data_IF_943938213470
#
_entry.id   IF_943938213470
#
_cell.length_a   1.000
_cell.length_b   1.000
_cell.length_c   1.000
_cell.angle_alpha   90.00
_cell.angle_beta   90.00
_cell.angle_gamma   90.00
#
_symmetry.space_group_name_H-M   'P 1'
#
loop_
_entity.id
_entity.type
_entity.pdbx_description
1 polymer ?
#
# COMPACT_ATOMS: atom_id res chain seq x y z
N UNK A 1 -35.06 -23.77 -1.79
CA UNK A 1 -35.34 -22.61 -2.60
C UNK A 1 -33.91 -22.15 -3.47
N UNK A 2 -34.18 -21.16 -4.03
CA UNK A 2 -33.00 -20.80 -5.11
C UNK A 2 -32.68 -19.02 -4.83
N UNK A 3 -31.60 -19.16 -4.04
CA UNK A 3 -31.09 -17.85 -3.52
C UNK A 3 -31.48 -16.92 -4.36
N UNK A 4 -31.93 -15.58 -4.12
CA UNK A 4 -31.52 -14.39 -5.10
C UNK A 4 -30.42 -13.87 -5.04
N UNK A 5 -29.74 -13.67 -6.11
CA UNK A 5 -28.33 -13.35 -6.64
C UNK A 5 -27.98 -11.97 -5.89
N UNK A 6 -28.99 -11.20 -5.27
CA UNK A 6 -29.02 -10.07 -4.68
C UNK A 6 -28.73 -10.28 -2.99
N UNK A 7 -28.84 -11.59 -2.54
CA UNK A 7 -28.22 -12.11 -0.73
C UNK A 7 -26.90 -12.25 -0.85
N UNK A 8 -26.54 -13.42 -2.26
CA UNK A 8 -25.17 -14.06 -2.10
C UNK A 8 -23.99 -12.93 -2.26
N UNK A 9 -24.49 -11.28 -2.69
CA UNK A 9 -23.76 -10.30 -2.79
C UNK A 9 -23.88 -9.80 -1.58
N UNK A 10 -24.88 -9.12 -0.86
CA UNK A 10 -25.42 -8.64 0.41
C UNK A 10 -23.83 -9.85 1.76
N UNK A 11 -24.10 -10.64 1.35
CA UNK A 11 -23.24 -11.43 2.69
C UNK A 11 -22.01 -10.99 2.67
N UNK A 12 -21.14 -10.98 1.87
CA UNK A 12 -20.03 -10.53 1.39
C UNK A 12 -19.70 -8.92 1.97
N UNK A 13 -20.58 -8.55 1.64
CA UNK A 13 -20.85 -6.71 1.83
C UNK A 13 -20.91 -6.68 3.33
N UNK A 14 -21.53 -7.43 4.20
CA UNK A 14 -21.77 -6.71 5.43
C UNK A 14 -20.74 -7.41 6.27
N UNK A 15 -19.98 -8.63 6.33
CA UNK A 15 -19.04 -9.29 6.71
C UNK A 15 -18.07 -8.17 6.50
N UNK A 16 -17.47 -7.86 5.57
CA UNK A 16 -16.60 -6.92 5.08
C UNK A 16 -16.67 -5.72 5.82
N UNK A 17 -17.89 -4.79 6.08
CA UNK A 17 -18.07 -3.70 6.80
C UNK A 17 -18.11 -3.94 8.41
N UNK A 18 -17.63 -5.28 8.34
CA UNK A 18 -17.32 -5.55 10.01
C UNK A 18 -18.90 -5.66 11.16
N UNK A 19 -19.60 -6.35 10.34
CA UNK A 19 -20.68 -7.00 11.20
C UNK A 19 -19.93 -8.47 11.42
N UNK A 20 -20.41 -9.24 12.77
CA UNK A 20 -19.52 -9.97 13.54
C UNK A 20 -20.79 -11.14 13.16
N UNK A 21 -20.00 -12.19 12.37
CA UNK A 21 -21.03 -13.53 12.40
C UNK A 21 -21.94 -14.16 13.19
N UNK A 22 -22.31 -13.65 14.36
CA UNK A 22 -23.08 -13.63 15.50
C UNK A 22 -24.35 -12.80 15.04
N UNK A 23 -23.69 -11.33 14.68
CA UNK A 23 -24.96 -10.46 14.18
C UNK A 23 -25.35 -10.36 13.32
N UNK A 24 -24.74 -11.30 12.00
CA UNK A 24 -25.45 -11.36 10.65
C UNK A 24 -27.00 -11.36 10.94
N UNK A 25 -27.94 -12.54 11.67
CA UNK A 25 -29.19 -12.80 11.48
C UNK A 25 -29.79 -11.07 11.97
N UNK A 26 -29.59 -10.75 13.07
CA UNK A 26 -30.22 -9.64 13.59
C UNK A 26 -29.89 -8.12 12.41
N UNK A 27 -28.87 -8.53 11.80
CA UNK A 27 -28.36 -7.26 11.00
C UNK A 27 -29.45 -7.72 9.23
N UNK A 28 -29.72 -8.73 9.19
CA UNK A 28 -30.27 -8.95 7.67
C UNK A 28 -32.01 -9.13 7.82
N UNK A 29 -31.95 -9.91 8.92
CA UNK A 29 -33.59 -9.50 9.58
C UNK A 29 -34.45 -8.23 9.67
N UNK A 30 -33.43 -6.87 9.66
CA UNK A 30 -33.56 -5.54 9.85
C UNK A 30 -33.88 -4.97 8.61
N UNK A 31 -33.14 -5.68 7.56
CA UNK A 31 -33.15 -5.03 6.17
C UNK A 31 -33.87 -5.85 5.39
N UNK A 32 -33.83 -7.09 5.54
CA UNK A 32 -35.07 -8.29 4.74
C UNK A 32 -36.46 -8.25 5.22
N UNK A 33 -36.44 -8.11 6.74
CA UNK A 33 -37.58 -8.39 7.44
C UNK A 33 -37.41 -9.33 8.09
N UNK A 34 -38.62 -10.33 8.95
CA UNK A 34 -38.15 -11.25 10.17
C UNK A 34 -38.59 -12.37 9.33
N UNK A 35 -37.70 -13.82 9.58
CA UNK A 35 -37.89 -14.86 8.75
C UNK A 35 -36.72 -15.14 7.47
N UNK A 36 -35.79 -14.26 7.89
CA UNK A 36 -34.85 -14.65 6.58
C UNK A 36 -34.12 -16.13 6.54
N UNK A 37 -34.42 -16.69 6.53
CA UNK A 37 -33.73 -18.16 6.30
C UNK A 37 -32.41 -18.35 5.48
N UNK A 38 -31.35 -18.69 6.08
CA UNK A 38 -29.87 -18.59 4.94
C UNK A 38 -28.73 -18.38 5.58
N UNK A 39 -28.95 -17.63 6.72
CA UNK A 39 -27.77 -17.51 6.98
C UNK A 39 -27.23 -18.15 8.33
N UNK A 40 -26.76 -19.29 8.21
CA UNK A 40 -26.09 -20.37 9.03
C UNK A 40 -24.96 -20.14 9.16
N UNK A 41 -24.67 -20.84 10.36
CA UNK A 41 -22.53 -20.41 10.52
C UNK A 41 -21.94 -21.21 9.37
N UNK A 42 -22.90 -22.20 8.94
CA UNK A 42 -22.53 -23.28 8.11
C UNK A 42 -22.03 -22.35 6.42
N UNK A 43 -22.72 -21.59 6.43
CA UNK A 43 -22.81 -20.87 4.88
C UNK A 43 -22.01 -19.79 4.86
N UNK A 44 -21.38 -19.38 6.41
CA UNK A 44 -20.28 -18.19 6.42
C UNK A 44 -19.07 -18.98 6.15
N UNK A 45 -18.58 -19.75 7.00
CA UNK A 45 -17.89 -20.92 6.54
C UNK A 45 -17.66 -21.04 5.31
N UNK A 46 -18.49 -21.46 4.23
CA UNK A 46 -18.28 -22.32 3.10
C UNK A 46 -17.83 -21.12 2.22
N UNK A 47 -18.46 -19.94 2.59
CA UNK A 47 -18.00 -18.42 1.82
C UNK A 47 -16.43 -18.31 2.27
N UNK A 48 -16.30 -18.37 3.46
CA UNK A 48 -14.96 -18.56 3.78
C UNK A 48 -13.81 -19.85 2.96
N UNK A 49 -14.26 -20.73 2.90
CA UNK A 49 -13.53 -21.67 1.73
C UNK A 49 -13.92 -21.48 0.35
N UNK A 50 -14.92 -20.45 0.06
CA UNK A 50 -14.76 -19.59 -1.64
C UNK A 50 -13.78 -18.76 -1.58
N UNK A 51 -13.58 -18.21 -0.73
CA UNK A 51 -12.26 -17.08 -0.40
C UNK A 51 -10.68 -17.59 -0.14
N UNK A 52 -10.53 -18.78 -0.05
CA UNK A 52 -9.10 -18.85 0.22
C UNK A 52 -9.19 -19.61 -1.19
N UNK A 53 -10.39 -20.27 -1.71
CA UNK A 53 -9.87 -20.73 -2.90
C UNK A 53 -10.09 -19.82 -4.35
N UNK A 54 -10.27 -18.90 -4.26
CA UNK A 54 -10.69 -17.47 -4.97
C UNK A 54 -9.32 -16.66 -5.16
N UNK A 55 -8.34 -16.57 -3.52
CA UNK A 55 -7.10 -16.54 -3.11
C UNK A 55 -6.35 -17.29 -3.82
N UNK A 56 -6.31 -18.56 -3.67
CA UNK A 56 -5.32 -19.73 -3.73
C UNK A 56 -5.48 -19.33 -5.72
N UNK A 57 -6.84 -19.10 -6.69
CA UNK A 57 -6.63 -19.30 -8.05
C UNK A 57 -5.74 -17.55 -8.37
N UNK A 58 -6.41 -16.82 -7.56
CA UNK A 58 -5.46 -15.63 -7.95
C UNK A 58 -3.78 -15.17 -7.79
N UNK A 59 -3.47 -15.69 -6.45
CA UNK A 59 -2.32 -15.94 -6.17
C UNK A 59 -1.51 -16.67 -7.22
N UNK A 60 -2.20 -17.09 -7.79
CA UNK A 60 -1.40 -18.14 -8.80
C UNK A 60 -1.60 -17.61 -10.43
N UNK A 61 -2.07 -16.53 -10.78
CA UNK A 61 -2.73 -16.21 -11.93
C UNK A 61 -1.75 -15.59 -12.98
N UNK A 62 -1.24 -16.02 -14.23
CA UNK A 62 -0.34 -15.64 -14.73
C UNK A 62 -0.43 -14.07 -15.20
N UNK A 63 1.00 -13.45 -15.07
CA UNK A 63 1.15 -12.29 -15.03
C UNK A 63 2.22 -11.91 -16.55
N UNK A 64 2.19 -12.70 -17.21
CA UNK A 64 3.24 -12.57 -18.10
C UNK A 64 2.75 -10.98 -19.17
N UNK A 65 1.30 -10.91 -19.36
CA UNK A 65 1.02 -10.06 -19.81
C UNK A 65 1.08 -8.55 -19.50
N UNK A 66 1.34 -8.65 -17.84
CA UNK A 66 1.06 -7.36 -17.07
C UNK A 66 2.66 -6.68 -17.00
N UNK A 67 2.34 -5.42 -17.08
CA UNK A 67 3.47 -4.29 -16.50
C UNK A 67 3.02 -3.23 -16.56
N UNK A 68 3.75 -2.63 -14.89
CA UNK A 68 3.26 -2.00 -13.97
C UNK A 68 4.46 -0.62 -13.71
N UNK A 69 4.35 0.65 -13.74
CA UNK A 69 5.51 1.74 -14.48
C UNK A 69 5.80 2.19 -12.32
N UNK A 70 5.31 1.70 -11.89
CA UNK A 70 4.88 2.51 -9.84
C UNK A 70 4.65 1.43 -9.60
N UNK A 71 5.31 0.85 -8.44
CA UNK A 71 4.81 -0.30 -7.15
C UNK A 71 4.48 0.57 -6.13
N UNK A 72 3.81 0.38 -5.15
CA UNK A 72 3.49 0.72 -3.94
C UNK A 72 3.57 -0.54 -2.90
N UNK A 73 4.85 -0.86 -1.70
CA UNK A 73 5.15 -1.72 -1.07
C UNK A 73 5.26 -1.67 0.11
N UNK A 74 4.57 -1.92 1.20
CA UNK A 74 3.96 -2.17 2.17
C UNK A 74 3.69 -3.36 3.55
N UNK A 75 4.19 -3.44 4.64
CA UNK A 75 3.73 -4.84 5.23
C UNK A 75 3.25 -4.70 6.41
N UNK A 76 1.62 -5.00 6.81
CA UNK A 76 1.11 -4.64 7.52
C UNK A 76 0.62 -5.22 8.07
N UNK A 77 0.90 -5.42 10.00
CA UNK A 77 0.46 -6.28 10.80
C UNK A 77 -0.74 -6.14 11.37
N UNK A 78 -0.96 -7.56 12.11
CA UNK A 78 -2.25 -7.90 12.38
C UNK A 78 -2.21 -8.24 13.48
N UNK A 79 -3.59 -8.02 14.67
CA UNK A 79 -3.54 -9.16 15.56
C UNK A 79 -4.38 -10.33 14.98
N UNK A 80 -4.06 -11.64 15.02
CA UNK A 80 -4.69 -12.95 15.02
C UNK A 80 -4.79 -13.32 16.81
N UNK A 81 -6.09 -13.60 16.65
CA UNK A 81 -6.88 -13.78 18.02
C UNK A 81 -6.35 -15.23 18.44
N UNK A 82 -5.91 -16.24 18.22
CA UNK A 82 -5.23 -17.25 18.56
C UNK A 82 -3.39 -17.48 18.44
N UNK A 83 -3.04 -16.18 17.68
CA UNK A 83 -1.70 -16.05 17.68
C UNK A 83 -1.33 -14.91 18.95
N UNK A 84 0.01 -15.48 19.29
CA UNK A 84 0.66 -14.92 20.21
C UNK A 84 1.66 -13.39 19.41
N UNK A 85 1.61 -13.39 18.51
CA UNK A 85 2.38 -13.21 17.41
C UNK A 85 1.36 -11.99 16.75
N UNK A 86 2.17 -11.21 15.98
CA UNK A 86 0.93 -10.36 14.93
C UNK A 86 1.74 -10.81 13.58
N UNK A 87 0.62 -10.99 13.01
CA UNK A 87 0.78 -11.60 11.26
C UNK A 87 0.73 -10.50 10.61
N UNK A 88 2.11 -10.64 9.84
CA UNK A 88 2.69 -9.19 9.06
C UNK A 88 2.14 -9.75 7.51
N UNK A 89 1.13 -8.94 6.80
CA UNK A 89 0.82 -9.37 5.54
C UNK A 89 1.48 -8.11 4.38
N UNK A 90 2.73 -9.14 3.85
CA UNK A 90 2.93 -8.00 2.74
C UNK A 90 2.16 -7.68 1.14
N UNK A 91 1.62 -6.32 0.79
CA UNK A 91 1.18 -5.77 0.25
C UNK A 91 1.80 -4.87 -0.76
N UNK A 92 1.55 -5.34 -2.56
CA UNK A 92 1.88 -4.97 -3.43
C UNK A 92 1.05 -4.61 -4.38
N UNK A 93 0.96 -3.15 -4.63
CA UNK A 93 0.43 -2.53 -5.20
C UNK A 93 1.03 -1.97 -6.89
N UNK A 94 0.41 -1.79 -8.04
CA UNK A 94 1.40 -1.36 -9.52
C UNK A 94 0.07 -0.52 -10.48
N UNK A 95 0.84 0.80 -10.87
CA UNK A 95 0.27 1.22 -11.66
C UNK A 95 0.56 0.96 -12.96
N UNK A 96 -0.53 0.58 -13.35
CA UNK A 96 -0.84 -0.31 -15.45
C UNK A 96 0.22 1.22 -16.01
N UNK A 97 0.27 0.60 -17.29
CA UNK A 97 0.70 1.59 -18.56
C UNK A 97 -0.67 2.65 -18.63
N UNK A 98 -1.80 2.41 -18.29
CA UNK A 98 -3.13 3.13 -18.30
C UNK A 98 -3.25 4.06 -16.94
N UNK A 99 -2.53 4.03 -16.28
CA UNK A 99 -2.86 4.70 -15.19
C UNK A 99 -3.48 3.78 -14.04
N UNK A 100 -3.89 3.26 -14.36
CA UNK A 100 -4.82 2.10 -13.17
C UNK A 100 -4.41 1.45 -11.97
N UNK A 101 -4.54 1.73 -10.96
CA UNK A 101 -3.74 0.69 -9.87
C UNK A 101 -4.03 -0.63 -10.08
N UNK A 102 -3.72 -1.41 -9.42
CA UNK A 102 -4.65 -3.00 -9.13
C UNK A 102 -3.35 -3.62 -7.85
N UNK A 103 -3.89 -4.33 -7.42
CA UNK A 103 -3.32 -5.36 -6.62
C UNK A 103 -2.61 -6.30 -7.42
N UNK A 104 -0.93 -6.36 -6.71
CA UNK A 104 -0.30 -6.99 -7.52
C UNK A 104 0.00 -8.67 -6.76
N UNK A 105 0.50 -8.37 -5.11
CA UNK A 105 0.16 -9.29 -3.98
C UNK A 105 -0.63 -8.63 -2.97
N UNK A 106 -1.00 -9.94 -1.83
CA UNK A 106 -0.83 -9.38 -0.97
C UNK A 106 -0.66 -11.12 0.18
N UNK A 107 0.18 -11.67 1.02
CA UNK A 107 1.11 -12.71 0.89
C UNK A 107 1.26 -12.54 2.22
N UNK A 108 0.79 -13.72 3.32
CA UNK A 108 1.49 -13.48 4.64
C UNK A 108 3.15 -13.71 4.41
N UNK A 109 3.51 -12.79 5.71
CA UNK A 109 4.61 -12.54 5.69
C UNK A 109 5.49 -12.96 7.16
N UNK A 110 5.89 -13.58 7.55
CA UNK A 110 6.38 -13.85 9.06
C UNK A 110 7.04 -12.76 9.36
N UNK A 111 7.53 -11.78 8.71
CA UNK A 111 7.71 -10.78 9.24
C UNK A 111 8.39 -9.39 7.54
N UNK A 112 8.29 -8.49 7.69
CA UNK A 112 8.98 -7.54 6.96
C UNK A 112 10.11 -7.72 6.76
N UNK A 113 10.79 -8.93 6.30
CA UNK A 113 12.49 -9.31 6.36
C UNK A 113 12.67 -9.26 4.58
N UNK A 114 13.96 -9.11 4.60
CA UNK A 114 14.44 -9.65 3.00
C UNK A 114 14.42 -10.75 2.33
N UNK A 115 13.65 -11.96 3.35
CA UNK A 115 13.52 -13.02 3.05
C UNK A 115 12.28 -13.19 2.53
N UNK A 116 11.17 -12.41 3.15
CA UNK A 116 9.85 -12.73 2.87
C UNK A 116 9.17 -12.25 1.28
N UNK A 117 10.53 -11.04 1.32
CA UNK A 117 10.37 -10.18 0.40
C UNK A 117 10.70 -10.41 -1.12
N UNK A 118 11.70 -11.56 -1.04
CA UNK A 118 12.36 -12.20 -2.03
C UNK A 118 11.30 -13.20 -2.75
N UNK A 119 10.64 -14.13 -1.62
CA UNK A 119 10.03 -14.84 -1.14
C UNK A 119 8.79 -14.34 -2.55
N UNK A 120 8.45 -13.50 -2.33
CA UNK A 120 7.22 -12.65 -2.37
C UNK A 120 7.83 -12.23 -3.76
N UNK A 121 9.00 -11.68 -4.56
CA UNK A 121 8.96 -10.49 -5.52
C UNK A 121 9.54 -11.99 -6.48
N UNK A 122 10.54 -12.99 -6.01
CA UNK A 122 10.73 -14.28 -7.09
C UNK A 122 9.60 -15.51 -7.61
N UNK A 123 8.40 -15.29 -6.72
CA UNK A 123 7.52 -15.73 -6.99
C UNK A 123 6.05 -14.68 -8.20
N UNK A 124 6.43 -13.79 -7.85
CA UNK A 124 5.92 -12.84 -9.45
C UNK A 124 6.79 -12.74 -10.30
N UNK A 125 7.92 -13.31 -9.90
CA UNK A 125 8.43 -13.67 -11.47
C UNK A 125 8.64 -14.78 -12.41
N UNK A 126 7.93 -15.74 -11.42
CA UNK A 126 8.03 -17.13 -11.66
C UNK A 126 6.64 -17.43 -12.72
N UNK A 127 5.52 -16.69 -11.95
CA UNK A 127 4.37 -15.91 -12.97
C UNK A 127 4.32 -15.24 -13.65
N UNK A 128 5.40 -15.10 -14.49
CA UNK A 128 5.43 -13.85 -15.58
C UNK A 128 6.11 -12.73 -15.31
N UNK A 129 5.81 -11.50 -13.62
CA UNK A 129 5.72 -10.57 -13.99
C UNK A 129 7.44 -9.87 -13.71
N UNK A 130 8.22 -9.94 -15.08
CA UNK A 130 9.30 -9.99 -15.39
C UNK A 130 9.79 -8.65 -15.51
N UNK A 131 9.28 -7.72 -15.82
CA UNK A 131 9.61 -6.41 -16.18
C UNK A 131 9.53 -5.17 -14.49
N UNK A 132 10.42 -4.85 -14.29
CA UNK A 132 10.91 -3.87 -13.44
C UNK A 132 10.24 -3.21 -13.13
N UNK A 133 9.40 -2.09 -12.24
CA UNK A 133 8.64 -0.91 -11.97
C UNK A 133 10.03 -0.12 -12.66
N UNK A 134 9.60 1.00 -12.92
CA UNK A 134 10.41 2.75 -13.23
C UNK A 134 10.37 3.32 -11.89
N UNK A 135 9.67 2.99 -10.36
CA UNK A 135 10.00 3.07 -9.55
C UNK A 135 9.25 3.04 -8.23
N UNK A 136 9.68 2.68 -7.37
CA UNK A 136 9.02 2.01 -6.05
C UNK A 136 9.04 2.64 -5.04
N UNK A 137 7.69 2.39 -4.50
CA UNK A 137 7.22 3.82 -3.10
C UNK A 137 7.29 2.64 -1.83
N UNK A 138 7.78 3.32 -0.73
CA UNK A 138 7.54 1.93 0.34
C UNK A 138 8.27 2.55 1.70
N UNK A 139 7.93 2.19 2.86
CA UNK A 139 8.50 2.55 3.95
C UNK A 139 10.19 2.26 3.91
N UNK A 140 10.57 2.52 5.15
CA UNK A 140 12.23 2.55 4.88
C UNK A 140 12.36 1.14 5.49
N UNK A 141 11.58 -0.29 5.77
CA UNK A 141 11.57 -1.18 5.74
C UNK A 141 13.59 -1.92 4.71
N UNK A 142 14.50 -1.65 5.15
CA UNK A 142 15.72 -2.41 4.53
C UNK A 142 15.26 -3.91 3.94
N UNK A 143 14.56 -5.15 3.78
CA UNK A 143 14.10 -5.84 3.61
C UNK A 143 13.72 -5.36 2.34
N UNK A 144 12.42 -4.86 1.74
CA UNK A 144 11.91 -4.66 0.65
C UNK A 144 12.99 -4.39 -0.44
N UNK A 145 13.58 -3.18 -0.42
CA UNK A 145 14.76 -2.53 -1.54
C UNK A 145 15.75 -3.97 -1.43
N UNK A 146 15.93 -4.59 -0.11
CA UNK A 146 17.26 -5.40 -0.26
C UNK A 146 16.54 -6.74 -1.71
N UNK A 147 15.81 -7.03 -1.30
CA UNK A 147 15.00 -8.23 -1.94
C UNK A 147 14.85 -7.62 -3.38
N UNK A 148 14.28 -5.90 -3.78
CA UNK A 148 13.89 -5.45 -5.36
C UNK A 148 15.23 -5.16 -6.04
N UNK A 149 16.41 -4.92 -5.25
CA UNK A 149 17.39 -5.00 -5.97
C UNK A 149 18.20 -6.08 -6.51
N UNK A 150 17.99 -7.40 -5.88
CA UNK A 150 18.22 -8.91 -5.64
C UNK A 150 17.26 -8.89 -7.10
N UNK A 151 16.38 -9.12 -7.27
CA UNK A 151 15.32 -9.81 -8.00
C UNK A 151 15.32 -8.62 -9.27
N UNK A 152 14.76 -7.41 -9.64
CA UNK A 152 14.88 -6.97 -10.41
C UNK A 152 15.60 -5.90 -10.50
N UNK A 153 16.96 -5.90 -10.19
CA UNK A 153 18.08 -5.04 -10.50
C UNK A 153 17.82 -3.27 -9.55
N UNK A 154 18.55 -2.59 -10.55
CA UNK A 154 18.49 -1.00 -10.34
C UNK A 154 16.62 -0.42 -10.36
N UNK A 155 16.30 -0.35 -9.53
CA UNK A 155 14.42 0.51 -9.49
C UNK A 155 15.11 1.89 -8.79
N UNK A 156 14.63 2.79 -9.11
CA UNK A 156 14.71 3.95 -8.60
C UNK A 156 13.93 4.03 -7.14
N UNK A 157 13.97 4.18 -6.05
CA UNK A 157 13.65 4.43 -4.76
C UNK A 157 12.80 5.58 -4.60
N UNK A 158 11.66 5.97 -4.29
CA UNK A 158 10.84 6.64 -3.26
C UNK A 158 10.51 6.51 -2.19
N UNK A 159 11.55 7.12 -0.88
CA UNK A 159 11.22 6.73 0.20
C UNK A 159 9.58 7.44 0.70
N UNK A 160 8.63 6.92 1.53
CA UNK A 160 7.18 7.23 2.14
C UNK A 160 7.50 8.33 2.79
N UNK A 161 7.12 9.46 2.56
CA UNK A 161 7.23 10.69 3.19
C UNK A 161 5.85 10.76 4.70
N UNK A 162 4.89 9.75 4.13
CA UNK A 162 3.76 9.72 5.57
C UNK A 162 4.95 9.14 6.66
N UNK A 163 5.38 7.79 6.01
CA UNK A 163 6.22 6.82 7.36
C UNK A 163 7.27 7.76 8.06
N UNK A 164 7.83 8.37 6.73
CA UNK A 164 9.30 8.86 6.91
C UNK A 164 8.86 10.61 8.37
N UNK A 165 7.68 11.37 7.97
CA UNK A 165 7.71 12.34 9.06
C UNK A 165 6.92 11.66 10.55
N UNK A 166 6.37 10.28 10.48
CA UNK A 166 6.12 9.50 11.80
C UNK A 166 7.71 9.42 12.57
N UNK A 167 8.55 8.60 11.29
CA UNK A 167 9.72 8.49 12.09
C UNK A 167 10.43 9.12 12.65
N UNK A 168 10.14 10.54 12.33
CA UNK A 168 11.57 12.03 12.72
C UNK A 168 10.32 12.77 13.65
N UNK A 169 8.94 12.23 13.55
CA UNK A 169 8.44 13.18 14.44
C UNK A 169 7.99 12.28 15.87
N UNK A 170 8.81 11.03 16.53
CA UNK A 170 8.29 10.08 17.28
C UNK A 170 9.80 10.24 17.79
N UNK A 171 10.21 11.24 17.80
CA UNK A 171 12.39 11.20 18.33
C UNK A 171 12.02 12.54 18.79
N UNK A 172 10.62 13.69 18.67
CA UNK A 172 10.70 14.62 18.90
C UNK A 172 8.90 14.63 20.12
N UNK A 173 9.30 15.64 21.14
CA UNK A 173 8.46 16.11 21.89
C UNK A 173 7.16 16.24 21.08
N UNK A 174 6.20 15.91 21.70
CA UNK A 174 4.61 16.37 21.39
C UNK A 174 4.32 18.15 21.07
N UNK A 175 5.07 19.15 22.21
CA UNK A 175 5.10 20.54 22.22
C UNK A 175 5.98 20.75 20.65
N UNK A 176 6.94 20.21 20.31
CA UNK A 176 7.32 20.59 18.71
C UNK A 176 6.71 19.87 17.76
N UNK A 177 6.43 19.10 17.69
CA UNK A 177 5.63 18.03 16.60
C UNK A 177 5.18 19.14 15.58
N UNK A 178 4.17 20.19 15.91
CA UNK A 178 3.52 20.30 14.98
C UNK A 178 3.77 21.48 13.74
N UNK A 179 5.26 22.32 14.77
CA UNK A 179 5.76 23.03 13.61
C UNK A 179 6.57 22.08 12.67
N UNK A 180 7.28 21.25 13.52
CA UNK A 180 8.30 20.10 12.46
C UNK A 180 7.58 19.51 11.41
N UNK A 181 6.67 19.51 12.03
CA UNK A 181 5.75 18.71 10.87
C UNK A 181 5.53 20.05 9.41
N UNK A 182 5.10 21.05 9.84
CA UNK A 182 4.60 21.93 9.19
C UNK A 182 5.85 22.06 8.12
N UNK A 183 7.28 22.22 8.18
CA UNK A 183 8.52 21.89 7.90
C UNK A 183 8.38 20.80 7.07
N UNK A 184 8.60 19.86 7.68
CA UNK A 184 8.38 18.62 6.86
C UNK A 184 7.55 18.40 5.75
N UNK A 185 5.92 18.89 6.05
CA UNK A 185 5.71 19.80 4.69
C UNK A 185 5.97 20.06 3.63
N UNK A 186 6.91 21.45 3.94
CA UNK A 186 7.21 22.68 2.91
C UNK A 186 8.14 21.90 2.37
N UNK A 187 8.90 20.86 2.84
CA UNK A 187 10.34 20.04 2.03
C UNK A 187 9.10 18.84 0.28
N UNK A 188 8.48 18.52 0.98
CA UNK A 188 7.53 17.51 -0.11
C UNK A 188 6.68 17.99 -1.11
N UNK A 189 5.85 19.41 -0.77
CA UNK A 189 4.78 20.06 -1.51
C UNK A 189 5.74 21.09 -2.00
N UNK A 190 7.28 21.22 -1.78
CA UNK A 190 7.63 22.11 -2.67
C UNK A 190 7.52 22.15 -4.23
N UNK A 191 7.57 23.39 -5.14
CA UNK A 191 7.14 23.01 -6.25
C UNK A 191 8.55 22.73 -7.09
N UNK A 192 9.91 22.76 -6.51
CA UNK A 192 11.18 22.00 -6.76
C UNK A 192 11.96 21.75 -6.05
N UNK A 193 12.75 20.63 -6.86
CA UNK A 193 14.00 19.99 -5.86
C UNK A 193 14.89 21.24 -4.84
N UNK A 194 15.26 21.85 -5.48
CA UNK A 194 15.86 23.49 -5.16
C UNK A 194 15.30 23.80 -3.67
N UNK A 195 14.02 23.97 -3.90
CA UNK A 195 12.83 24.45 -2.97
C UNK A 195 12.81 23.65 -1.67
N UNK A 196 12.49 22.26 -1.88
CA UNK A 196 12.37 21.49 -1.35
C UNK A 196 13.70 20.90 -0.05
N UNK A 197 15.26 21.52 -0.64
CA UNK A 197 16.34 21.61 -0.09
C UNK A 197 16.28 22.58 0.65
N UNK A 198 15.98 23.23 0.53
CA UNK A 198 16.33 24.50 1.29
C UNK A 198 15.04 24.32 2.53
N UNK A 199 14.29 23.87 2.34
CA UNK A 199 13.28 23.35 3.89
C UNK A 199 13.72 22.53 4.18
N UNK A 200 14.71 21.74 4.21
CA UNK A 200 15.21 20.35 4.16
C UNK A 200 16.36 21.55 5.17
N UNK A 201 17.66 21.92 4.76
CA UNK A 201 18.40 22.55 5.48
C UNK A 201 17.87 23.42 6.48
N UNK A 202 16.77 23.79 6.43
CA UNK A 202 15.97 24.67 7.56
C UNK A 202 15.65 23.98 8.34
N UNK A 203 14.80 22.73 8.27
CA UNK A 203 15.00 21.88 9.44
C UNK A 203 16.04 21.44 10.14
N UNK A 204 17.05 20.91 9.34
CA UNK A 204 19.07 20.52 10.18
C UNK A 204 19.36 21.52 10.92
N UNK A 205 19.05 22.91 10.55
CA UNK A 205 19.67 24.11 11.06
C UNK A 205 19.03 24.54 12.46
N UNK A 206 17.73 24.10 12.16
CA UNK A 206 16.34 24.81 13.19
C UNK A 206 16.79 23.49 14.73
N UNK A 207 16.83 22.25 14.47
CA UNK A 207 16.43 21.05 14.92
C UNK A 207 18.03 20.22 15.45
N UNK A 208 18.75 20.73 14.78
CA UNK A 208 19.83 19.46 15.06
C UNK A 208 20.54 19.49 16.35
N UNK A 209 20.77 20.85 17.09
CA UNK A 209 21.38 21.13 18.58
C UNK A 209 20.61 20.10 19.55
N UNK A 210 19.09 20.52 19.37
CA UNK A 210 17.98 20.15 20.42
C UNK A 210 17.35 18.72 19.91
N UNK A 211 17.67 18.03 18.69
CA UNK A 211 17.08 16.61 18.45
C UNK A 211 17.61 16.28 17.18
N UNK A 212 19.52 15.94 17.66
CA UNK A 212 19.67 15.25 16.85
C UNK A 212 19.42 13.77 15.90
N UNK A 213 18.99 13.20 16.90
CA UNK A 213 18.24 11.80 16.37
C UNK A 213 17.51 12.08 15.24
N UNK A 214 16.26 13.23 15.31
CA UNK A 214 15.43 13.35 14.26
C UNK A 214 16.16 14.10 12.96
N UNK A 215 16.87 14.98 13.45
CA UNK A 215 18.03 15.20 12.04
C UNK A 215 18.54 13.98 11.11
N UNK A 216 19.17 13.14 12.30
CA UNK A 216 19.65 11.73 11.49
C UNK A 216 18.44 10.99 11.07
N UNK A 217 17.73 10.71 11.24
CA UNK A 217 16.62 9.77 11.02
C UNK A 217 15.94 11.09 9.71
N UNK A 218 15.99 12.11 9.64
CA UNK A 218 15.97 12.77 8.32
C UNK A 218 16.77 12.53 7.22
N UNK A 219 18.10 12.99 7.68
CA UNK A 219 19.04 12.66 6.60
C UNK A 219 19.23 11.23 5.97
N UNK A 220 19.67 9.99 6.83
CA UNK A 220 19.70 8.56 6.55
C UNK A 220 19.24 8.21 5.02
N UNK A 221 17.73 9.00 4.63
CA UNK A 221 17.37 8.67 3.71
C UNK A 221 17.17 9.90 2.25
N UNK A 222 17.65 11.09 2.60
CA UNK A 222 18.05 12.05 1.97
C UNK A 222 17.77 11.66 0.52
N UNK A 223 18.76 10.65 0.10
CA UNK A 223 18.82 10.78 -1.57
C UNK A 223 17.13 10.16 -2.43
N UNK A 224 16.63 9.43 -1.32
CA UNK A 224 14.98 8.20 -1.78
C UNK A 224 14.00 9.18 -1.28
N UNK A 225 14.15 10.07 -0.71
CA UNK A 225 13.04 11.33 -0.57
C UNK A 225 12.66 12.19 -1.34
N UNK A 226 13.39 12.32 -2.50
CA UNK A 226 13.05 13.37 -3.40
C UNK A 226 13.67 13.15 -4.65
N UNK A 227 13.36 11.58 -5.04
CA UNK A 227 13.28 10.57 -6.09
C UNK A 227 12.03 11.37 -7.13
N UNK A 228 11.25 11.60 -6.59
CA UNK A 228 10.20 11.58 -7.39
C UNK A 228 9.71 13.29 -8.04
N UNK A 229 10.83 14.05 -7.53
CA UNK A 229 10.84 15.27 -8.84
C UNK A 229 11.23 15.10 -9.97
N UNK A 230 12.36 13.55 -9.91
CA UNK A 230 12.74 13.19 -11.32
C UNK A 230 11.50 12.57 -12.19
N UNK A 231 10.20 12.51 -12.34
CA UNK A 231 9.25 12.00 -12.65
C UNK A 231 7.95 13.10 -13.02
N UNK A 232 7.22 13.41 -13.77
CA UNK A 232 6.17 14.30 -14.20
C UNK A 232 5.61 14.77 -12.65
N UNK A 233 5.32 15.92 -12.91
CA UNK A 233 5.00 16.80 -11.40
C UNK A 233 3.11 16.32 -11.05
N UNK A 234 2.83 16.07 -12.25
CA UNK A 234 1.06 15.06 -12.07
C UNK A 234 1.08 14.09 -11.12
N UNK A 235 1.91 13.39 -11.27
CA UNK A 235 2.04 12.20 -11.02
C UNK A 235 2.59 11.95 -8.87
N UNK A 236 2.76 13.21 -8.88
CA UNK A 236 3.80 13.31 -7.32
C UNK A 236 2.80 13.21 -6.50
N UNK A 237 1.56 13.47 -6.76
CA UNK A 237 0.60 13.05 -5.36
C UNK A 237 0.59 11.69 -5.01
N UNK A 238 0.93 10.85 -5.78
CA UNK A 238 0.96 9.14 -5.96
C UNK A 238 2.27 8.74 -5.71
N UNK A 239 2.98 9.47 -5.65
CA UNK A 239 4.69 9.09 -5.62
C UNK A 239 5.31 9.24 -4.48
N UNK A 240 4.97 9.99 -4.03
CA UNK A 240 5.18 10.87 -2.41
C UNK A 240 5.31 9.76 -1.45
N UNK A 241 3.99 8.98 -1.20
CA UNK A 241 3.46 8.25 -0.02
C UNK A 241 2.97 7.27 -0.16
N UNK A 242 2.68 5.89 0.29
CA UNK A 242 1.94 4.35 0.15
C UNK A 242 0.75 4.62 0.39
N UNK A 243 -0.10 6.23 0.49
CA UNK A 243 -1.41 5.76 0.42
C UNK A 243 -2.39 4.87 0.23
N UNK A 244 -1.62 4.72 -1.42
CA UNK A 244 -2.90 3.56 -2.15
C UNK A 244 -3.18 2.44 -0.99
N UNK A 245 -2.39 1.87 -0.53
CA UNK A 245 -2.17 0.76 0.28
C UNK A 245 -3.26 1.42 2.16
N UNK A 246 -2.51 2.30 2.58
CA UNK A 246 -2.65 3.05 3.65
C UNK A 246 -4.05 3.25 3.64
N UNK A 247 -4.74 3.87 2.59
CA UNK A 247 -6.35 4.11 2.67
C UNK A 247 -6.60 2.96 2.86
N UNK A 248 -6.63 2.19 1.90
CA UNK A 248 -6.85 0.35 2.01
C UNK A 248 -6.98 -0.16 3.17
N UNK A 249 -5.85 -0.01 3.98
CA UNK A 249 -6.02 -0.80 5.05
C UNK A 249 -6.36 0.06 6.67
N UNK A 250 -6.90 1.54 6.48
CA UNK A 250 -7.67 2.13 7.36
C UNK A 250 -8.96 1.35 7.71
N UNK A 251 -9.88 0.72 6.58
CA UNK A 251 -11.10 -0.23 6.27
C UNK A 251 -10.68 -1.64 7.06
N UNK A 252 -9.59 -2.23 6.45
CA UNK A 252 -9.03 -3.11 6.91
C UNK A 252 -8.61 -3.35 8.56
N UNK A 253 -8.03 -2.81 9.32
CA UNK A 253 -7.62 -2.27 10.58
C UNK A 253 -8.87 -1.70 11.44
N UNK A 254 -9.99 -1.38 10.95
CA UNK A 254 -11.71 -0.67 11.64
C UNK A 254 -11.78 -2.00 11.63
N UNK A 255 -11.73 -3.01 10.43
CA UNK A 255 -12.99 -4.41 10.83
C UNK A 255 -12.12 -5.29 11.79
N UNK A 256 -10.84 -5.58 11.45
CA UNK A 256 -9.50 -6.19 12.73
C UNK A 256 -10.03 -5.95 14.06
N UNK A 257 -10.46 -4.51 14.43
CA UNK A 257 -10.26 -4.13 15.63
C UNK A 257 -11.70 -4.46 16.27
N UNK A 258 -12.52 -4.03 15.39
CA UNK A 258 -13.93 -4.29 15.87
C UNK A 258 -14.68 -6.22 16.28
N UNK A 259 -13.89 -6.89 15.33
CA UNK A 259 -13.76 -8.67 15.38
C UNK A 259 -12.78 -9.21 16.66
N UNK A 260 -11.86 -7.96 17.41
CA UNK A 260 -10.88 -8.32 17.93
C UNK A 260 -9.77 -9.18 17.55
N UNK A 261 -9.73 -9.65 16.33
CA UNK A 261 -8.45 -10.18 15.45
C UNK A 261 -9.43 -11.32 14.69
N UNK A 262 -8.98 -11.56 13.72
CA UNK A 262 -9.60 -12.98 12.84
C UNK A 262 -8.93 -14.45 13.33
N UNK A 263 -9.72 -15.24 13.32
CA UNK A 263 -9.33 -16.64 14.12
C UNK A 263 -8.40 -17.56 13.29
N UNK A 264 -7.46 -16.72 12.38
CA UNK A 264 -6.39 -17.65 11.54
C UNK A 264 -5.67 -16.51 10.77
N UNK A 265 -4.18 -16.77 10.69
CA UNK A 265 -3.95 -16.67 9.27
C UNK A 265 -4.18 -16.56 8.15
N UNK A 266 -4.74 -17.72 7.95
CA UNK A 266 -5.12 -17.63 6.35
C UNK A 266 -6.68 -16.86 6.56
N UNK A 267 -7.46 -16.89 7.18
CA UNK A 267 -8.65 -16.05 7.56
C UNK A 267 -8.26 -14.50 7.46
N UNK A 268 -7.47 -14.16 8.09
CA UNK A 268 -6.78 -12.66 7.92
C UNK A 268 -6.20 -12.27 6.72
N UNK A 269 -5.56 -13.30 5.38
CA UNK A 269 -5.15 -13.30 4.58
C UNK A 269 -6.22 -13.05 3.42
N UNK A 270 -7.52 -13.91 3.46
CA UNK A 270 -8.09 -13.64 2.62
C UNK A 270 -9.27 -12.59 2.90
N UNK A 271 -9.25 -12.03 4.25
CA UNK A 271 -9.90 -10.91 4.40
C UNK A 271 -9.36 -9.83 3.89
N UNK A 272 -7.98 -9.95 3.97
CA UNK A 272 -7.55 -8.26 3.28
C UNK A 272 -7.03 -8.48 1.70
N UNK A 273 -7.71 -9.37 1.12
CA UNK A 273 -7.28 -10.11 0.06
C UNK A 273 -8.65 -9.34 -0.65
N UNK A 274 -10.12 -9.73 0.31
CA UNK A 274 -10.90 -9.01 -0.39
C UNK A 274 -11.60 -7.73 -0.16
N UNK A 275 -11.03 -7.11 0.93
CA UNK A 275 -11.34 -6.31 0.96
C UNK A 275 -10.50 -5.33 0.06
N UNK A 276 -9.42 -5.59 -0.36
CA UNK A 276 -8.24 -4.96 -0.97
C UNK A 276 -8.54 -5.35 -2.38
N UNK A 277 -9.05 -6.17 -3.02
CA UNK A 277 -9.89 -5.97 -4.26
C UNK A 277 -10.95 -5.27 -4.38
N UNK A 278 -11.80 -5.29 -3.05
CA UNK A 278 -13.44 -4.44 -3.39
C UNK A 278 -13.13 -3.11 -3.18
N UNK A 279 -12.00 -2.08 -2.51
CA UNK A 279 -11.21 -1.17 -2.35
C UNK A 279 -10.48 -0.80 -3.89
N UNK A 280 -10.24 -1.77 -4.57
CA UNK A 280 -9.34 -1.42 -6.05
C UNK A 280 -10.45 -1.25 -6.95
N UNK A 281 -11.80 -1.50 -6.79
CA UNK A 281 -12.90 -0.97 -7.82
C UNK A 281 -12.93 0.77 -7.60
N UNK A 282 -12.46 0.94 -6.69
CA UNK A 282 -13.08 2.54 -6.60
C UNK A 282 -11.77 3.38 -6.30
N UNK A 283 -10.72 2.74 -6.69
CA UNK A 283 -9.10 3.30 -6.67
C UNK A 283 -9.35 4.67 -7.49
N UNK A 284 -8.71 5.78 -7.66
CA UNK A 284 -8.34 6.67 -8.59
C UNK A 284 -7.66 6.72 -9.34
N UNK A 285 -7.85 6.47 -10.89
CA UNK A 285 -6.76 6.25 -12.08
C UNK A 285 -5.22 7.43 -11.40
N UNK A 286 -4.22 7.08 -11.73
CA UNK A 286 -3.13 7.84 -11.92
C UNK A 286 -3.18 9.43 -12.37
N UNK A 287 -3.01 10.63 -11.79
CA UNK A 287 -3.45 11.83 -12.42
C UNK A 287 -2.36 12.10 -13.19
N UNK A 288 -2.28 12.37 -14.57
CA UNK A 288 -1.50 12.88 -15.70
C UNK A 288 -1.32 11.34 -16.30
N UNK A 289 -1.60 10.23 -16.00
CA UNK A 289 -1.33 9.04 -16.69
C UNK A 289 -1.00 8.97 -18.31
N UNK A 290 -1.48 10.41 -19.22
CA UNK A 290 -1.28 10.06 -20.18
C UNK A 290 0.39 10.58 -20.39
N UNK A 291 1.05 10.66 -19.17
CA UNK A 291 2.89 10.94 -19.51
C UNK A 291 3.22 9.83 -19.29
N UNK A 292 2.71 8.59 -18.76
CA UNK A 292 3.62 7.34 -18.54
C UNK A 292 3.84 6.88 -19.61
N UNK A 293 3.49 7.11 -20.94
CA UNK A 293 4.62 6.36 -22.15
C UNK A 293 6.02 7.16 -21.95
N UNK A 294 5.61 8.17 -21.76
CA UNK A 294 7.31 9.07 -21.52
C UNK A 294 8.23 8.57 -20.69
N UNK A 295 7.42 8.38 -19.28
CA UNK A 295 7.84 8.02 -18.12
C UNK A 295 8.59 5.98 -18.63
N UNK A 296 8.11 5.66 -19.25
CA UNK A 296 8.32 3.97 -19.78
C UNK A 296 9.11 3.86 -20.90
N UNK A 297 9.12 5.11 -21.70
CA UNK A 297 10.51 5.48 -23.05
C UNK A 297 11.41 5.53 -22.44
N UNK A 298 11.38 6.09 -20.82
CA UNK A 298 13.06 7.03 -20.76
C UNK A 298 13.42 8.24 -20.46
N UNK A 299 11.67 9.21 -20.98
CA UNK A 299 11.98 10.59 -21.41
C UNK A 299 12.77 11.00 -19.77
N UNK A 300 13.59 11.94 -19.61
CA UNK A 300 13.57 12.51 -18.48
C UNK A 300 12.91 13.62 -18.19
N UNK A 301 12.94 14.09 -16.71
CA UNK A 301 11.91 14.84 -16.26
C UNK A 301 12.93 15.57 -14.70
N UNK A 302 12.76 16.81 -15.04
CA UNK A 302 13.37 17.56 -13.85
C UNK A 302 12.23 18.57 -13.09
N UNK A 303 12.22 18.27 -11.95
CA UNK A 303 10.97 19.08 -11.16
C UNK A 303 9.62 19.06 -11.44
N UNK A 304 9.62 17.52 -12.20
CA UNK A 304 8.28 17.24 -13.13
C UNK A 304 7.99 17.69 -14.35
N UNK A 305 8.46 18.55 -14.48
CA UNK A 305 8.97 18.95 -16.36
C UNK A 305 9.67 18.33 -17.26
N UNK A 306 9.47 18.02 -18.05
CA UNK A 306 10.08 17.23 -19.47
C UNK A 306 11.12 18.47 -20.00
N UNK A 307 12.37 17.56 -19.84
CA UNK A 307 13.66 18.04 -20.31
C UNK A 307 13.26 18.19 -21.77
N UNK A 308 13.20 19.16 -22.54
CA UNK A 308 13.29 18.96 -23.63
C UNK A 308 14.73 19.79 -24.19
N UNK A 309 15.50 18.48 -24.85
CA UNK A 309 16.76 18.35 -25.51
C UNK A 309 16.31 20.10 -26.25
N UNK A 310 16.74 21.18 -25.88
CA UNK A 310 17.32 21.64 -27.07
C UNK A 310 18.02 21.44 -27.72
N UNK A 311 17.66 21.36 -29.18
CA UNK A 311 18.24 21.25 -30.26
C UNK A 311 19.54 21.69 -30.42
N UNK A 312 20.60 21.05 -30.55
CA UNK A 312 22.08 21.75 -30.65
C UNK A 312 22.01 22.24 -31.98
#
# INVERSE_FOLDING_TARGET
MRRAPSIDALIPALYLIGISTGDFTEALEAILGEGVSGLSAANIVRLKASWEEDYKAWSQRDLTQKRYVYWWADGVYFNVRLDEERTCVLVLIGATEEGNKELIAVVDGYRESSQSWRELLGQLKRLGLTTAPKLAIGDGSLGFWIALQEEYGSVAQQRCWVHKTANILDKMPKSVQAKAKQLIHEMYLAPTRKAALAAYEQFISGYQVKFPKACECLQKDKETLFTFYDFPAQHWPHLRTTNPIESTFATVRLRTYRTKGPGSRIATLTMVFKLTLEAQKHWRRLQGFQLIPKVITGVPFVDGEELTQQAA
#
